data_IF_726870395580
#
_entry.id   IF_726870395580
#
_cell.length_a   1.000
_cell.length_b   1.000
_cell.length_c   1.000
_cell.angle_alpha   90.00
_cell.angle_beta   90.00
_cell.angle_gamma   90.00
#
_symmetry.space_group_name_H-M   'P 1'
#
loop_
_entity.id
_entity.type
_entity.pdbx_description
1 polymer ?
#
# COMPACT_ATOMS: atom_id res chain seq x y z
N UNK A 1 27.96 2.84 -12.40
CA UNK A 1 27.25 3.59 -10.82
C UNK A 1 25.70 3.53 -11.48
N UNK A 2 24.83 2.39 -10.62
CA UNK A 2 22.91 2.72 -10.60
C UNK A 2 22.97 4.05 -9.96
N UNK A 3 21.94 4.48 -10.76
CA UNK A 3 21.39 5.86 -10.67
C UNK A 3 21.02 5.62 -9.51
N UNK A 4 20.90 6.04 -8.28
CA UNK A 4 19.63 6.23 -7.15
C UNK A 4 18.41 7.19 -7.65
N UNK A 5 17.63 6.32 -8.57
CA UNK A 5 16.35 7.15 -8.73
C UNK A 5 16.19 7.80 -7.21
N UNK A 6 15.73 9.18 -7.07
CA UNK A 6 15.49 9.37 -5.69
C UNK A 6 14.03 9.07 -5.69
N UNK A 7 13.84 8.05 -4.62
CA UNK A 7 12.92 7.40 -4.23
C UNK A 7 12.07 8.70 -3.52
N UNK A 8 10.78 8.94 -4.27
CA UNK A 8 10.35 10.34 -3.61
C UNK A 8 9.74 9.78 -2.57
N UNK A 9 10.28 11.03 -1.19
CA UNK A 9 10.50 10.70 -0.11
C UNK A 9 8.47 10.51 0.27
N UNK A 10 8.08 9.13 0.47
CA UNK A 10 6.95 9.34 0.93
C UNK A 10 5.99 10.21 1.96
N UNK A 11 5.07 11.40 2.01
CA UNK A 11 4.62 11.91 3.04
C UNK A 11 4.05 10.62 4.30
N UNK A 12 4.67 11.60 5.69
CA UNK A 12 4.80 10.96 7.17
C UNK A 12 3.09 10.47 6.77
N UNK A 13 2.27 11.56 6.37
CA UNK A 13 0.63 11.34 6.34
C UNK A 13 -0.09 9.99 5.16
N UNK A 14 0.76 9.88 4.00
CA UNK A 14 0.73 8.48 3.16
C UNK A 14 0.62 7.09 3.99
N UNK A 15 2.23 7.02 4.60
CA UNK A 15 2.99 6.18 5.70
C UNK A 15 2.07 5.81 6.32
N UNK A 16 1.30 6.82 7.51
CA UNK A 16 -0.23 6.56 8.25
C UNK A 16 -1.14 5.91 8.24
N UNK A 17 -1.01 5.63 6.43
CA UNK A 17 -2.69 5.16 5.89
C UNK A 17 -2.31 3.82 5.13
N UNK A 18 -0.87 3.38 4.86
CA UNK A 18 -0.48 2.08 4.32
C UNK A 18 -0.91 0.60 5.48
N UNK A 19 -0.96 1.15 6.95
CA UNK A 19 -1.24 0.14 7.37
C UNK A 19 -2.82 -0.27 7.25
N UNK A 20 -3.31 0.67 6.75
CA UNK A 20 -5.29 0.59 6.81
C UNK A 20 -5.46 0.20 5.58
N UNK A 21 -4.63 0.09 4.41
CA UNK A 21 -4.90 -0.39 2.90
C UNK A 21 -4.29 -1.41 3.10
N UNK A 22 -3.04 -2.41 3.73
CA UNK A 22 -2.79 -3.16 4.05
C UNK A 22 -3.73 -4.13 4.73
N UNK A 23 -4.04 -3.83 5.82
CA UNK A 23 -5.37 -4.68 6.47
C UNK A 23 -6.50 -5.09 5.63
N UNK A 24 -7.65 -4.21 4.70
CA UNK A 24 -8.24 -4.15 4.11
C UNK A 24 -7.96 -5.30 2.92
N UNK A 25 -6.99 -4.90 2.20
CA UNK A 25 -5.97 -5.88 0.91
C UNK A 25 -6.02 -7.08 1.13
N UNK A 26 -5.36 -7.96 2.76
CA UNK A 26 -5.83 -8.66 2.92
C UNK A 26 -7.13 -9.33 3.36
N UNK A 27 -7.90 -8.82 3.41
CA UNK A 27 -9.49 -8.72 3.93
C UNK A 27 -10.02 -9.47 2.55
N UNK A 28 -9.52 -8.54 1.35
CA UNK A 28 -9.84 -8.76 -0.08
C UNK A 28 -9.22 -10.11 -0.32
N UNK A 29 -8.05 -10.17 -0.45
CA UNK A 29 -7.11 -11.58 -0.47
C UNK A 29 -7.91 -12.65 -0.22
N UNK A 30 -8.21 -12.70 1.42
CA UNK A 30 -8.91 -13.64 1.83
C UNK A 30 -10.27 -13.83 1.40
N UNK A 31 -10.89 -13.62 0.92
CA UNK A 31 -12.32 -13.09 0.03
C UNK A 31 -11.91 -13.69 -0.87
N UNK A 32 -10.86 -13.77 -1.76
CA UNK A 32 -10.91 -14.32 -3.51
C UNK A 32 -10.73 -13.27 -4.08
N UNK A 33 -10.68 -12.34 -4.16
CA UNK A 33 -10.45 -10.92 -5.06
C UNK A 33 -9.08 -10.85 -5.25
N UNK A 34 -8.94 -10.67 -7.11
CA UNK A 34 -7.54 -10.59 -7.83
C UNK A 34 -7.23 -9.31 -7.75
N UNK A 35 -8.40 -8.18 -7.82
CA UNK A 35 -8.22 -6.84 -7.92
C UNK A 35 -9.01 -6.16 -7.36
N UNK A 36 -8.58 -5.00 -6.86
CA UNK A 36 -9.57 -3.87 -6.30
C UNK A 36 -9.48 -2.48 -6.86
N UNK A 37 -10.25 -1.91 -6.91
CA UNK A 37 -10.43 -0.42 -7.44
C UNK A 37 -10.05 0.76 -6.44
N UNK A 38 -9.22 1.51 -7.08
CA UNK A 38 -9.31 2.80 -6.18
C UNK A 38 -10.51 2.99 -5.28
N UNK A 39 -11.06 3.68 -6.01
CA UNK A 39 -13.07 3.60 -5.31
C UNK A 39 -13.28 2.86 -3.96
N UNK A 40 -13.18 1.30 -4.64
CA UNK A 40 -13.34 0.23 -3.24
C UNK A 40 -12.58 0.43 -2.51
N UNK A 41 -11.48 0.12 -2.32
CA UNK A 41 -10.57 0.87 -1.51
C UNK A 41 -10.64 1.78 -1.13
N UNK A 42 -11.29 2.71 -1.52
CA UNK A 42 -11.37 4.31 -0.70
C UNK A 42 -12.20 4.18 -0.01
N UNK A 43 -13.51 3.55 -0.02
CA UNK A 43 -15.02 3.22 0.32
C UNK A 43 -14.54 2.42 1.81
N UNK A 44 -13.74 1.78 1.93
CA UNK A 44 -13.43 0.52 2.57
C UNK A 44 -12.07 1.34 3.94
N UNK A 45 -11.19 1.93 2.99
CA UNK A 45 -10.63 2.77 3.97
C UNK A 45 -11.11 3.81 4.68
N UNK A 46 -12.14 4.83 4.16
CA UNK A 46 -12.96 5.83 4.45
C UNK A 46 -12.33 7.32 4.20
N UNK A 47 -11.84 6.88 3.04
CA UNK A 47 -10.52 7.76 2.05
C UNK A 47 -11.45 8.21 0.73
N UNK A 48 -10.77 9.09 0.20
CA UNK A 48 -11.39 9.75 -1.19
C UNK A 48 -10.17 8.94 -1.97
N UNK A 49 -10.38 8.28 -3.21
CA UNK A 49 -10.27 7.77 -4.25
C UNK A 49 -8.97 8.13 -4.99
N UNK A 50 -9.02 9.67 -5.21
CA UNK A 50 -7.58 10.44 -5.87
C UNK A 50 -6.96 10.62 -4.60
N UNK A 51 -7.08 10.28 -3.33
CA UNK A 51 -6.11 10.28 -2.03
C UNK A 51 -5.46 8.41 -2.10
N UNK A 52 -6.65 7.31 -2.51
CA UNK A 52 -5.99 5.88 -2.78
C UNK A 52 -4.65 6.33 -3.84
N UNK A 53 -5.55 7.04 -4.75
CA UNK A 53 -4.23 7.09 -6.15
C UNK A 53 -3.09 7.36 -5.67
N UNK A 54 -2.87 8.85 -5.23
CA UNK A 54 -2.08 9.67 -4.52
C UNK A 54 -1.23 8.67 -3.67
N UNK A 55 -1.67 8.22 -2.42
CA UNK A 55 -1.22 7.17 -1.79
C UNK A 55 0.04 5.87 -2.86
N UNK A 56 -0.72 5.37 -3.45
CA UNK A 56 -0.05 4.16 -4.14
C UNK A 56 0.85 4.62 -4.83
N UNK A 57 0.81 5.86 -5.52
CA UNK A 57 1.71 6.23 -6.79
C UNK A 57 3.08 6.54 -6.08
N UNK A 58 2.72 6.42 -4.90
CA UNK A 58 4.74 6.94 -4.11
C UNK A 58 4.78 5.00 -4.22
N UNK A 59 4.42 4.48 -4.00
CA UNK A 59 4.47 2.94 -3.90
C UNK A 59 5.06 2.41 -5.76
N UNK A 60 4.78 3.07 -6.50
CA UNK A 60 4.98 2.94 -7.91
C UNK A 60 3.68 3.07 -8.98
N UNK A 61 3.78 3.43 -9.97
CA UNK A 61 3.07 3.36 -11.06
C UNK A 61 2.51 2.09 -11.25
N UNK A 62 1.83 1.57 -10.60
CA UNK A 62 0.70 -0.01 -10.57
C UNK A 62 -0.47 0.31 -10.90
N UNK A 63 -1.46 -0.24 -11.64
CA UNK A 63 -2.71 0.03 -11.49
C UNK A 63 -3.33 0.16 -12.78
N UNK A 64 -4.29 -1.01 -13.85
CA UNK A 64 -4.58 -1.10 -14.95
C UNK A 64 -5.74 0.41 -15.02
N UNK A 65 -5.56 1.08 -15.81
CA UNK A 65 -6.94 1.82 -16.16
C UNK A 65 -8.24 0.85 -16.56
N UNK A 66 -8.93 0.74 -15.61
CA UNK A 66 -10.31 0.34 -15.73
C UNK A 66 -10.82 -1.15 -14.92
N UNK A 67 -8.84 -1.77 -14.97
CA UNK A 67 -9.16 -3.19 -13.76
C UNK A 67 -8.83 -2.23 -12.44
N UNK A 68 -7.99 -1.69 -12.22
CA UNK A 68 -7.59 -1.31 -10.59
C UNK A 68 -6.07 -2.03 -10.34
N UNK A 69 -6.10 -2.38 -9.34
CA UNK A 69 -4.67 -2.96 -8.65
C UNK A 69 -4.89 -4.23 -8.34
N UNK A 70 -3.67 -4.68 -8.68
CA UNK A 70 -3.64 -6.53 -8.34
C UNK A 70 -3.50 -6.60 -6.66
N UNK A 71 -4.25 -7.05 -5.93
CA UNK A 71 -3.94 -7.07 -4.52
C UNK A 71 -2.91 -7.85 -4.33
N UNK A 72 -2.32 -9.38 -4.50
CA UNK A 72 -1.73 -9.94 -4.01
C UNK A 72 0.19 -8.84 -3.89
N UNK A 73 0.12 -8.29 -4.99
CA UNK A 73 1.06 -7.42 -5.50
C UNK A 73 0.84 -6.04 -4.76
N UNK A 74 0.08 -5.55 -4.26
CA UNK A 74 -0.27 -4.35 -3.69
C UNK A 74 0.24 -4.73 -2.10
N UNK A 75 -0.12 -5.91 -1.99
CA UNK A 75 0.02 -6.32 -0.50
C UNK A 75 1.24 -6.54 -0.34
N UNK A 76 2.41 -6.85 -1.11
CA UNK A 76 3.98 -6.92 -1.39
C UNK A 76 4.06 -5.70 -0.99
N UNK A 77 3.94 -4.62 -2.08
CA UNK A 77 4.50 -3.60 -2.05
C UNK A 77 4.63 -2.91 -0.98
N UNK A 78 3.22 -2.52 0.05
CA UNK A 78 2.64 -2.28 0.84
C UNK A 78 3.73 -2.46 2.36
N UNK A 79 4.08 -4.29 2.48
CA UNK A 79 4.97 -4.60 3.40
C UNK A 79 6.28 -3.97 3.18
N UNK A 80 6.44 -4.45 1.96
CA UNK A 80 8.44 -3.60 1.93
C UNK A 80 8.42 -2.26 2.20
N UNK A 81 7.08 -1.31 1.82
CA UNK A 81 7.47 0.23 2.43
C UNK A 81 7.51 0.38 3.50
N UNK A 82 7.16 -0.23 4.62
CA UNK A 82 6.67 -0.51 5.81
C UNK A 82 7.82 -1.52 6.65
N UNK A 83 8.81 -1.65 5.66
CA UNK A 83 9.80 -2.77 6.65
C UNK A 83 9.20 -4.06 6.87
N UNK A 84 7.99 -4.79 6.77
CA UNK A 84 7.69 -5.85 7.46
C UNK A 84 8.33 -6.91 6.92
N UNK A 85 9.05 -7.14 5.27
CA UNK A 85 9.80 -8.17 5.44
C UNK A 85 11.22 -7.70 6.38
N UNK A 86 11.16 -7.38 7.05
CA UNK A 86 12.38 -7.27 8.00
C UNK A 86 11.82 -7.62 9.84
N UNK A 87 12.61 -8.71 10.62
CA UNK A 87 13.34 -8.76 11.42
C UNK A 87 13.53 -7.53 12.43
N UNK A 88 12.87 -6.70 13.18
CA UNK A 88 12.87 -5.78 14.17
C UNK A 88 12.88 -6.35 15.51
N UNK A 89 14.25 -6.24 16.08
CA UNK A 89 14.49 -6.87 17.92
C UNK A 89 13.93 -6.06 18.43
N UNK A 90 12.54 -6.07 19.26
CA UNK A 90 12.32 -4.98 19.91
C UNK A 90 12.36 -5.73 21.57
N UNK A 91 12.83 -4.25 22.81
CA UNK A 91 12.42 -3.91 24.06
C UNK A 91 11.83 -4.14 24.04
N UNK A 92 10.41 -3.85 25.57
CA UNK A 92 9.78 -3.57 26.20
C UNK A 92 10.21 -2.71 27.39
N UNK A 93 10.75 -2.03 27.86
CA UNK A 93 11.05 -1.39 29.54
C UNK A 93 9.57 -0.49 30.09
N UNK A 94 9.41 -0.96 30.61
CA UNK A 94 8.49 -0.09 32.13
C UNK A 94 9.35 0.09 33.27
#
# INVERSE_FOLDING_TARGET
MPSHRSRRRIPDATVARLPIYLQILIEQSESGLDNVSSEGLAELAGVNAAKVRKDLSYLGSYGTRGVGYEVEYLVFQIRRELGLDHEWPVVIVG
#
